data_IF_404426844297
#
_entry.id   IF_404426844297
#
_cell.length_a   1.000
_cell.length_b   1.000
_cell.length_c   1.000
_cell.angle_alpha   90.00
_cell.angle_beta   90.00
_cell.angle_gamma   90.00
#
_symmetry.space_group_name_H-M   'P 1'
#
loop_
_entity.id
_entity.type
_entity.pdbx_description
1 polymer ?
#
# COMPACT_ATOMS: atom_id res chain seq x y z
N UNK A 1 -22.10 32.60 -19.41
CA UNK A 1 -20.41 32.45 -19.10
C UNK A 1 -20.36 32.33 -17.40
N UNK A 2 -20.75 32.83 -16.26
CA UNK A 2 -20.96 32.38 -14.95
C UNK A 2 -21.17 31.00 -14.65
N UNK A 3 -22.45 30.39 -15.08
CA UNK A 3 -23.07 29.37 -15.32
C UNK A 3 -22.10 28.12 -15.58
N UNK A 4 -21.83 28.57 -16.33
CA UNK A 4 -20.61 27.17 -16.99
C UNK A 4 -19.25 26.93 -16.50
N UNK A 5 -18.28 27.79 -15.75
CA UNK A 5 -17.72 28.35 -15.17
C UNK A 5 -18.29 27.36 -13.74
N UNK A 6 -18.98 27.63 -13.38
CA UNK A 6 -19.68 26.84 -11.95
C UNK A 6 -20.03 25.79 -12.46
N UNK A 7 -20.62 25.59 -13.44
CA UNK A 7 -20.43 23.57 -13.31
C UNK A 7 -19.17 23.05 -13.84
N UNK A 8 -18.12 23.82 -14.89
CA UNK A 8 -17.22 23.07 -14.79
C UNK A 8 -16.15 22.94 -13.70
N UNK A 9 -16.35 24.31 -12.82
CA UNK A 9 -15.73 23.71 -11.33
C UNK A 9 -16.32 22.79 -10.45
N UNK A 10 -17.96 22.71 -9.87
CA UNK A 10 -17.89 21.43 -9.85
C UNK A 10 -17.67 20.11 -10.50
N UNK A 11 -17.74 19.85 -11.89
CA UNK A 11 -16.84 18.64 -12.32
C UNK A 11 -15.51 18.53 -12.23
N UNK A 12 -14.59 19.12 -11.83
CA UNK A 12 -13.11 18.83 -11.08
C UNK A 12 -13.66 18.62 -10.14
N UNK A 13 -14.24 19.10 -8.61
CA UNK A 13 -13.97 18.39 -7.63
C UNK A 13 -14.85 17.34 -7.78
N UNK A 14 -15.37 16.95 -8.28
CA UNK A 14 -16.01 15.28 -8.29
C UNK A 14 -15.02 14.48 -8.99
N UNK A 15 -13.89 15.24 -9.32
CA UNK A 15 -12.82 13.85 -10.35
C UNK A 15 -11.61 13.73 -9.67
N UNK A 16 -11.55 14.02 -7.95
CA UNK A 16 -10.97 13.94 -6.88
C UNK A 16 -11.20 12.35 -7.03
N UNK A 17 -10.59 11.24 -7.83
CA UNK A 17 -10.67 10.01 -7.07
C UNK A 17 -9.74 9.52 -6.26
N UNK A 18 -9.88 9.04 -4.87
CA UNK A 18 -9.20 8.10 -4.31
C UNK A 18 -7.91 7.70 -5.06
N UNK A 19 -6.28 8.45 -5.10
CA UNK A 19 -5.77 7.64 -5.49
C UNK A 19 -5.34 6.83 -4.11
N UNK A 20 -4.81 5.45 -4.01
CA UNK A 20 -4.47 4.02 -3.20
C UNK A 20 -2.79 4.36 -3.94
N UNK A 21 -1.88 5.36 -3.22
CA UNK A 21 -0.47 5.33 -2.95
C UNK A 21 -0.04 3.71 -2.43
N UNK A 22 -0.20 2.54 -3.76
CA UNK A 22 0.41 1.43 -3.01
C UNK A 22 2.09 1.95 -3.58
N UNK A 23 2.81 1.58 -2.96
CA UNK A 23 4.61 1.47 -3.14
C UNK A 23 5.33 0.60 -3.56
N UNK A 24 3.60 -0.66 -4.05
CA UNK A 24 4.63 -1.67 -4.35
C UNK A 24 5.16 -1.93 -6.02
N UNK A 25 4.91 -1.26 -6.61
CA UNK A 25 5.47 -0.84 -8.13
C UNK A 25 6.89 -0.43 -7.79
N UNK A 26 7.16 0.28 -7.02
CA UNK A 26 8.24 1.04 -6.88
C UNK A 26 9.10 0.20 -5.89
N UNK A 27 8.87 -0.54 -4.79
CA UNK A 27 9.41 -1.70 -4.44
C UNK A 27 9.68 -2.73 -5.11
N UNK A 28 8.54 -3.52 -6.27
CA UNK A 28 9.22 -4.16 -7.34
C UNK A 28 10.43 -3.71 -8.13
N UNK A 29 10.23 -2.74 -8.51
CA UNK A 29 11.46 -1.76 -9.70
C UNK A 29 12.38 -1.69 -9.07
N UNK A 30 12.45 -1.37 -7.83
CA UNK A 30 13.56 -1.32 -6.99
C UNK A 30 14.51 -2.50 -6.49
N UNK A 31 13.93 -3.30 -6.13
CA UNK A 31 13.96 -4.90 -5.87
C UNK A 31 14.59 -5.70 -7.46
N UNK A 32 14.17 -5.34 -8.57
CA UNK A 32 14.14 -5.44 -9.97
C UNK A 32 13.56 -7.22 -9.43
N UNK A 33 12.07 -7.34 -8.64
CA UNK A 33 11.62 -7.80 -8.82
C UNK A 33 10.18 -7.77 -10.14
N UNK A 34 9.21 -8.97 -10.48
CA UNK A 34 8.14 -8.61 -10.89
C UNK A 34 7.30 -8.68 -9.69
N UNK A 35 6.62 -7.10 -9.92
CA UNK A 35 5.04 -6.18 -9.44
C UNK A 35 4.23 -7.34 -9.19
N UNK A 36 3.63 -8.71 -10.04
CA UNK A 36 2.86 -9.25 -9.79
C UNK A 36 2.98 -10.24 -8.24
N UNK A 37 4.46 -10.49 -8.32
CA UNK A 37 4.93 -11.43 -7.11
C UNK A 37 4.50 -10.52 -6.16
N UNK A 38 5.14 -8.86 -5.62
CA UNK A 38 4.55 -8.64 -4.94
C UNK A 38 3.77 -8.29 -4.53
N UNK A 39 2.58 -8.08 -5.11
CA UNK A 39 0.95 -8.33 -4.78
C UNK A 39 0.71 -9.64 -4.53
N UNK A 40 0.87 -10.38 -5.10
CA UNK A 40 0.54 -11.84 -4.91
C UNK A 40 0.66 -12.08 -3.17
N UNK A 41 2.04 -11.63 -2.76
CA UNK A 41 2.57 -11.84 -1.60
C UNK A 41 2.03 -11.12 -0.50
N UNK A 42 1.78 -9.43 -0.94
CA UNK A 42 1.06 -8.29 -0.27
C UNK A 42 -0.76 -9.06 -0.26
N UNK A 43 -0.82 -9.48 -1.26
CA UNK A 43 -2.13 -10.49 -0.89
C UNK A 43 -2.17 -11.40 -0.12
N UNK A 44 -1.43 -12.72 -0.02
CA UNK A 44 -1.38 -13.60 0.92
C UNK A 44 -1.45 -13.15 2.14
N UNK A 45 -0.04 -12.40 2.58
CA UNK A 45 0.09 -12.21 4.37
C UNK A 45 -1.13 -11.14 4.18
N UNK A 46 -1.58 -10.02 4.07
CA UNK A 46 -2.31 -9.47 4.83
C UNK A 46 -3.67 -8.93 4.16
N UNK A 47 -4.18 -9.34 2.87
CA UNK A 47 -5.01 -8.99 2.07
C UNK A 47 -5.10 -8.10 1.47
N UNK A 48 -4.08 -7.24 1.02
CA UNK A 48 -3.59 -5.35 1.02
C UNK A 48 -3.77 -4.75 1.95
N UNK A 49 -3.82 -5.00 3.05
CA UNK A 49 -4.09 -4.37 4.36
C UNK A 49 -3.17 -3.94 5.34
N UNK A 50 -2.31 -2.83 4.87
CA UNK A 50 -0.91 -2.17 5.82
C UNK A 50 -1.18 -2.04 6.70
N UNK A 51 -2.34 -2.20 7.75
CA UNK A 51 -2.29 -1.56 9.13
C UNK A 51 -2.31 -3.23 10.18
N UNK A 52 -2.06 -4.33 9.57
CA UNK A 52 -2.12 -5.36 10.07
C UNK A 52 -0.97 -5.79 10.98
N UNK A 53 -1.32 -6.32 11.88
CA UNK A 53 -0.52 -7.07 12.92
C UNK A 53 -1.08 -8.21 13.66
N UNK A 54 0.12 -9.05 13.36
CA UNK A 54 -0.29 -10.62 14.00
C UNK A 54 0.73 -10.84 15.37
N UNK A 55 0.48 -11.58 15.99
CA UNK A 55 1.18 -12.14 17.51
C UNK A 55 1.60 -13.72 17.06
N UNK A 56 2.57 -13.86 17.36
CA UNK A 56 3.16 -15.44 17.23
C UNK A 56 3.03 -15.56 18.56
N UNK A 57 3.53 -17.26 18.91
CA UNK A 57 3.47 -17.78 19.75
C UNK A 57 4.85 -17.69 20.64
N UNK A 58 5.75 -17.40 19.92
CA UNK A 58 7.00 -16.98 20.65
C UNK A 58 6.68 -15.72 20.99
N UNK A 59 5.90 -15.12 21.34
CA UNK A 59 5.87 -13.77 21.30
C UNK A 59 6.17 -12.50 20.57
N UNK A 60 7.02 -12.76 19.54
CA UNK A 60 6.99 -11.99 18.67
C UNK A 60 5.78 -11.52 17.76
N UNK A 61 6.21 -10.41 16.80
CA UNK A 61 4.81 -10.20 16.03
C UNK A 61 5.22 -9.23 14.72
N UNK A 62 4.51 -9.80 13.76
CA UNK A 62 4.43 -9.88 12.22
C UNK A 62 3.51 -8.32 11.95
N UNK A 63 3.96 -7.45 11.21
CA UNK A 63 3.74 -5.95 11.28
C UNK A 63 3.69 -5.94 9.68
N UNK A 64 2.84 -5.10 9.35
CA UNK A 64 2.02 -4.54 7.87
C UNK A 64 1.87 -5.27 6.81
N UNK A 65 2.20 -4.36 5.34
CA UNK A 65 1.27 -5.05 4.49
C UNK A 65 2.10 -6.54 4.43
N UNK A 66 3.48 -6.84 4.50
CA UNK A 66 3.99 -8.04 4.40
C UNK A 66 4.27 -9.07 5.09
N UNK A 67 3.78 -8.66 6.28
CA UNK A 67 3.70 -9.01 7.95
C UNK A 67 5.51 -10.15 8.10
N UNK A 68 6.09 -8.38 7.94
CA UNK A 68 7.66 -9.35 8.78
C UNK A 68 7.83 -9.02 9.71
N UNK A 69 8.12 -9.82 10.28
CA UNK A 69 8.30 -9.85 12.10
C UNK A 69 9.13 -8.91 12.67
N UNK A 70 9.10 -8.29 13.56
CA UNK A 70 9.23 -6.96 14.47
C UNK A 70 10.77 -7.88 14.90
N UNK A 71 10.93 -8.97 15.18
CA UNK A 71 12.75 -9.16 15.51
C UNK A 71 14.15 -8.90 14.46
N UNK A 72 13.69 -9.32 12.99
CA UNK A 72 14.06 -9.07 12.14
C UNK A 72 14.48 -7.44 11.25
N UNK A 73 14.18 -6.38 12.26
CA UNK A 73 13.99 -4.81 11.95
C UNK A 73 15.14 -4.34 11.66
N UNK A 74 16.60 -5.06 11.24
CA UNK A 74 17.82 -4.48 10.87
C UNK A 74 17.39 -3.94 9.24
N UNK A 75 15.99 -4.56 8.54
CA UNK A 75 16.29 -3.69 7.15
C UNK A 75 14.28 -3.59 6.71
N UNK A 76 13.98 -2.62 6.20
CA UNK A 76 12.92 -2.26 5.13
C UNK A 76 11.80 -2.27 6.15
N UNK A 77 11.75 -0.95 6.81
CA UNK A 77 9.92 -0.27 7.09
C UNK A 77 10.58 1.11 5.45
N UNK A 78 10.31 0.41 4.24
CA UNK A 78 10.31 0.91 2.83
C UNK A 78 8.82 -0.28 1.82
N UNK A 79 8.39 -0.57 2.47
CA UNK A 79 7.04 -1.17 1.76
C UNK A 79 5.66 -0.96 2.40
#
# INVERSE_FOLDING_TARGET
MTRLLEFSMLLVLASSACAHADCLDDAARYHRVSVQVVRAIAQQESRMRAYVTNRNSDGSEDIGLMQVNRNLWSCYMTI
#
